data_IF_732419919622
#
_entry.id   IF_732419919622
#
_cell.length_a   1.000
_cell.length_b   1.000
_cell.length_c   1.000
_cell.angle_alpha   90.00
_cell.angle_beta   90.00
_cell.angle_gamma   90.00
#
_symmetry.space_group_name_H-M   'P 1'
#
loop_
_entity.id
_entity.type
_entity.pdbx_description
1 polymer ?
#
# COMPACT_ATOMS: atom_id res chain seq x y z
N UNK A 1 0.71 -31.83 -3.15
CA UNK A 1 -0.80 -31.71 -3.48
C UNK A 1 -1.11 -31.87 -5.02
N UNK A 2 -1.94 -32.70 -5.18
CA UNK A 2 -2.31 -33.11 -6.84
C UNK A 2 -3.29 -32.01 -7.08
N UNK A 3 -3.45 -32.17 -8.91
CA UNK A 3 -3.64 -31.27 -9.14
C UNK A 3 -5.37 -31.06 -8.98
N UNK A 4 -5.98 -31.92 -8.39
CA UNK A 4 -7.68 -31.95 -8.01
C UNK A 4 -7.77 -31.05 -6.54
N UNK A 5 -6.56 -31.42 -5.85
CA UNK A 5 -6.59 -30.63 -4.42
C UNK A 5 -6.28 -29.33 -4.91
N UNK A 6 -5.93 -28.68 -5.28
CA UNK A 6 -5.52 -27.14 -6.16
C UNK A 6 -6.90 -26.70 -6.43
N UNK A 7 -7.41 -27.54 -7.13
CA UNK A 7 -9.00 -26.94 -7.55
C UNK A 7 -10.19 -26.68 -6.34
N UNK A 8 -9.94 -27.57 -5.63
CA UNK A 8 -11.24 -27.45 -4.28
C UNK A 8 -10.50 -26.95 -3.12
N UNK A 9 -9.22 -26.77 -2.71
CA UNK A 9 -8.61 -26.29 -1.65
C UNK A 9 -8.66 -24.22 -1.76
N UNK A 10 -9.12 -24.25 -0.51
CA UNK A 10 -9.34 -22.30 -0.10
C UNK A 10 -7.69 -22.04 -0.55
N UNK A 11 -8.09 -20.90 -1.08
CA UNK A 11 -6.61 -20.19 -0.60
C UNK A 11 -5.66 -19.64 0.28
N UNK A 12 -6.13 -20.02 1.22
CA UNK A 12 -5.30 -20.00 2.39
C UNK A 12 -4.75 -21.51 2.76
N UNK A 13 -5.35 -22.48 2.37
CA UNK A 13 -4.67 -23.64 2.61
C UNK A 13 -3.64 -23.43 1.44
N UNK A 14 -3.66 -23.38 0.32
CA UNK A 14 -2.60 -23.35 -0.96
C UNK A 14 -1.69 -22.83 -0.35
N UNK A 15 -1.93 -21.06 0.43
CA UNK A 15 -0.44 -20.60 0.71
C UNK A 15 0.09 -21.10 1.93
N UNK A 16 -0.99 -21.72 2.96
CA UNK A 16 0.03 -22.69 4.00
C UNK A 16 0.75 -23.50 3.78
N UNK A 17 0.25 -24.59 2.34
CA UNK A 17 0.71 -25.24 1.96
C UNK A 17 2.31 -24.66 1.11
N UNK A 18 2.32 -23.97 0.10
CA UNK A 18 3.48 -23.20 -0.13
C UNK A 18 4.49 -22.89 0.98
N UNK A 19 4.15 -21.75 2.16
CA UNK A 19 5.07 -21.48 3.19
C UNK A 19 5.31 -22.68 3.93
N UNK A 20 4.54 -23.90 4.50
CA UNK A 20 5.26 -25.24 4.92
C UNK A 20 6.32 -25.81 3.59
N UNK A 21 6.29 -25.75 2.58
CA UNK A 21 7.17 -26.36 1.77
C UNK A 21 8.70 -25.17 1.97
N UNK A 22 8.34 -23.96 1.92
CA UNK A 22 9.68 -22.71 2.19
C UNK A 22 10.24 -23.23 3.19
N UNK A 23 9.69 -23.22 4.71
CA UNK A 23 9.70 -23.44 5.81
C UNK A 23 10.85 -24.89 5.79
N UNK A 24 9.91 -25.67 5.08
CA UNK A 24 10.93 -26.95 5.15
C UNK A 24 12.31 -27.11 4.27
N UNK A 25 12.53 -26.14 3.23
CA UNK A 25 13.85 -25.75 2.67
C UNK A 25 14.85 -25.29 3.43
N UNK A 26 14.04 -24.51 3.84
CA UNK A 26 15.16 -23.47 4.74
C UNK A 26 14.97 -23.91 6.61
N UNK A 27 15.06 -24.95 6.44
CA UNK A 27 14.76 -25.87 7.75
C UNK A 27 14.32 -25.31 8.90
N UNK A 28 13.35 -24.41 8.97
CA UNK A 28 12.30 -23.23 9.72
C UNK A 28 11.37 -24.28 10.43
N UNK A 29 11.53 -24.13 11.76
CA UNK A 29 10.30 -25.30 12.85
C UNK A 29 9.00 -24.92 12.03
N UNK A 30 8.36 -25.36 11.79
CA UNK A 30 6.55 -25.17 11.16
C UNK A 30 5.88 -25.36 13.05
N UNK A 31 5.26 -24.08 13.22
CA UNK A 31 4.70 -23.89 14.32
C UNK A 31 2.89 -24.74 14.21
N UNK A 32 3.00 -25.62 15.53
CA UNK A 32 1.40 -26.09 15.74
C UNK A 32 0.36 -25.27 15.52
N UNK A 33 -0.74 -25.69 15.79
CA UNK A 33 -2.09 -25.06 14.36
C UNK A 33 -2.62 -24.21 15.48
N UNK A 34 -2.92 -22.80 15.39
CA UNK A 34 -3.13 -21.84 16.79
C UNK A 34 -4.54 -22.24 17.38
N UNK A 35 -5.03 -22.60 18.26
CA UNK A 35 -6.13 -23.41 18.99
C UNK A 35 -6.89 -21.73 19.62
N UNK A 36 -7.76 -21.29 19.03
CA UNK A 36 -8.53 -20.11 19.58
C UNK A 36 -8.85 -19.94 20.91
N UNK A 37 -8.79 -19.26 21.40
CA UNK A 37 -10.12 -19.23 22.70
C UNK A 37 -10.95 -18.59 22.56
N UNK A 38 -11.97 -18.95 23.31
CA UNK A 38 -13.46 -18.79 22.67
C UNK A 38 -14.04 -17.61 23.30
N UNK A 39 -13.41 -17.30 24.44
CA UNK A 39 -13.27 -16.32 25.77
C UNK A 39 -12.25 -15.74 25.61
N UNK A 40 -12.19 -13.73 25.34
CA UNK A 40 -11.57 -13.05 25.71
C UNK A 40 -11.88 -11.91 26.28
N UNK A 41 -11.94 -11.15 27.15
CA UNK A 41 -12.35 -9.81 27.88
C UNK A 41 -11.12 -8.66 27.59
N UNK A 42 -12.36 -7.74 27.63
CA UNK A 42 -11.36 -6.42 27.60
C UNK A 42 -12.19 -5.75 28.17
N UNK A 43 -11.15 -4.79 29.33
CA UNK A 43 -11.70 -3.72 30.40
C UNK A 43 -12.81 -4.39 31.06
N UNK A 44 -12.68 -6.12 31.59
CA UNK A 44 -13.93 -6.37 31.82
C UNK A 44 -15.25 -6.62 31.11
N UNK A 45 -14.99 -6.62 30.21
CA UNK A 45 -16.46 -6.76 29.24
C UNK A 45 -16.12 -7.81 28.07
N UNK A 46 -16.90 -8.79 27.73
CA UNK A 46 -16.78 -10.14 27.10
C UNK A 46 -16.61 -9.49 25.42
N UNK A 47 -15.58 -10.02 25.43
CA UNK A 47 -15.20 -9.54 23.78
C UNK A 47 -16.04 -10.30 22.21
N UNK A 48 -17.14 -9.74 21.83
CA UNK A 48 -17.76 -10.77 20.84
C UNK A 48 -17.01 -10.79 19.63
N UNK A 49 -16.32 -9.76 19.40
CA UNK A 49 -15.72 -9.78 18.00
C UNK A 49 -14.38 -8.58 18.28
N UNK A 50 -13.19 -9.05 17.42
CA UNK A 50 -12.20 -8.32 17.48
C UNK A 50 -12.12 -7.55 15.77
N UNK A 51 -12.78 -6.36 15.45
CA UNK A 51 -12.29 -6.07 13.90
C UNK A 51 -11.35 -5.09 13.97
N UNK A 52 -10.04 -4.81 13.13
CA UNK A 52 -9.06 -4.11 12.91
C UNK A 52 -9.56 -3.65 11.80
N UNK A 53 -9.94 -2.27 11.82
CA UNK A 53 -10.30 -1.10 10.85
C UNK A 53 -9.04 -0.36 10.08
N UNK A 54 -8.95 -1.54 8.62
CA UNK A 54 -7.27 -0.91 7.84
C UNK A 54 -7.59 0.35 7.09
N UNK A 55 -8.85 0.80 6.32
CA UNK A 55 -8.83 1.88 5.70
C UNK A 55 -10.60 2.86 6.28
N UNK A 56 -10.59 3.71 6.33
CA UNK A 56 -11.53 4.83 6.01
C UNK A 56 -11.94 5.04 4.79
N UNK A 57 -13.38 4.54 4.57
CA UNK A 57 -13.74 4.69 2.93
C UNK A 57 -14.49 6.26 2.64
N UNK A 58 -13.48 7.06 2.22
CA UNK A 58 -14.42 8.92 1.65
C UNK A 58 -14.83 8.79 0.50
N UNK A 59 -16.57 8.73 0.31
CA UNK A 59 -17.49 8.83 -0.62
C UNK A 59 -17.31 10.53 -0.67
N UNK A 60 -16.24 10.59 -1.37
CA UNK A 60 -16.34 12.21 -1.41
C UNK A 60 -16.91 13.17 -2.45
N UNK A 61 -17.85 12.88 -3.65
CA UNK A 61 -18.85 13.18 -4.38
C UNK A 61 -19.85 12.14 -5.09
N UNK A 62 -20.95 11.97 -4.34
CA UNK A 62 -21.74 11.32 -5.24
C UNK A 62 -22.69 12.42 -6.17
N UNK A 63 -22.74 11.32 -7.65
CA UNK A 63 -22.86 12.06 -8.69
C UNK A 63 -22.67 11.29 -9.82
N UNK A 64 -23.14 12.20 -10.67
CA UNK A 64 -22.94 11.08 -12.30
C UNK A 64 -21.92 12.37 -12.50
N UNK A 65 -20.64 11.42 -13.40
CA UNK A 65 -19.85 11.88 -14.10
C UNK A 65 -19.47 11.73 -15.01
N UNK A 66 -19.32 12.55 -16.88
CA UNK A 66 -19.32 11.79 -17.73
C UNK A 66 -18.27 12.84 -18.48
N UNK A 67 -17.66 11.85 -19.66
CA UNK A 67 -16.63 12.58 -20.51
C UNK A 67 -17.04 13.92 -21.28
N UNK A 68 -18.73 13.94 -21.75
CA UNK A 68 -19.14 14.94 -22.37
C UNK A 68 -19.47 15.66 -21.44
N UNK A 69 -19.89 16.29 -20.33
CA UNK A 69 -20.55 17.47 -19.76
C UNK A 69 -19.09 17.96 -19.31
N UNK A 70 -18.78 19.13 -19.32
CA UNK A 70 -18.52 20.51 -18.43
C UNK A 70 -18.31 20.36 -17.13
N UNK A 71 -17.69 20.10 -16.35
CA UNK A 71 -17.27 20.07 -14.77
C UNK A 71 -16.57 21.21 -14.17
N UNK A 72 -16.55 21.93 -13.23
CA UNK A 72 -16.04 22.82 -12.35
C UNK A 72 -14.92 21.94 -11.43
N UNK A 73 -13.71 22.66 -12.17
CA UNK A 73 -12.39 22.34 -11.72
C UNK A 73 -12.10 23.59 -10.50
N UNK A 74 -11.47 23.22 -9.42
CA UNK A 74 -11.14 23.81 -8.31
C UNK A 74 -9.68 23.46 -8.14
N UNK A 75 -8.34 23.72 -8.71
CA UNK A 75 -6.89 23.31 -8.39
C UNK A 75 -6.38 23.96 -7.25
N UNK A 76 -5.00 23.69 -5.91
CA UNK A 76 -4.71 24.42 -5.96
C UNK A 76 -3.47 24.71 -5.85
N UNK A 77 -3.34 25.84 -6.62
CA UNK A 77 -2.29 26.38 -7.18
C UNK A 77 -0.60 26.23 -6.21
N UNK A 78 -0.98 26.09 -4.99
CA UNK A 78 0.42 25.83 -4.24
C UNK A 78 0.99 24.17 -4.94
N UNK A 79 -0.46 23.42 -5.39
CA UNK A 79 0.69 22.13 -5.25
C UNK A 79 0.99 21.65 -6.95
N UNK A 80 0.44 22.92 -7.68
CA UNK A 80 0.84 23.09 -9.20
C UNK A 80 2.30 24.07 -9.30
N UNK A 81 2.52 24.62 -8.43
CA UNK A 81 3.87 24.90 -7.98
C UNK A 81 4.82 24.10 -7.74
N UNK A 82 4.60 23.39 -6.96
CA UNK A 82 5.27 22.23 -5.98
C UNK A 82 5.52 21.31 -7.42
N UNK A 83 4.43 20.86 -8.20
CA UNK A 83 5.06 20.01 -9.34
C UNK A 83 5.60 20.72 -10.32
N UNK A 84 5.53 21.89 -10.29
CA UNK A 84 6.33 22.50 -11.64
C UNK A 84 8.07 22.78 -10.98
N UNK A 85 8.13 23.11 -9.99
CA UNK A 85 9.41 22.91 -9.28
C UNK A 85 9.96 21.56 -9.14
N UNK A 86 9.32 20.66 -8.62
CA UNK A 86 9.93 18.91 -8.95
C UNK A 86 10.12 18.71 -9.88
N UNK A 87 9.33 18.97 -11.84
CA UNK A 87 9.17 18.21 -12.79
C UNK A 87 10.08 17.63 -12.80
N UNK A 88 11.64 18.06 -12.64
CA UNK A 88 12.71 17.16 -13.03
C UNK A 88 12.85 16.08 -12.24
N UNK A 89 12.51 15.67 -11.20
CA UNK A 89 13.00 14.33 -9.92
C UNK A 89 11.68 13.78 -10.57
N UNK A 90 10.26 14.41 -10.59
CA UNK A 90 9.20 13.16 -11.50
C UNK A 90 9.72 12.77 -12.89
N UNK A 91 10.30 13.17 -13.61
CA UNK A 91 10.57 12.94 -15.02
C UNK A 91 12.11 12.46 -15.34
N UNK A 92 13.02 11.86 -13.99
CA UNK A 92 14.23 12.03 -14.23
C UNK A 92 14.38 10.84 -15.25
N UNK A 93 13.88 9.54 -15.28
CA UNK A 93 13.98 8.47 -16.29
C UNK A 93 13.96 9.07 -17.48
N UNK A 94 13.18 9.88 -18.11
CA UNK A 94 13.58 10.59 -19.22
C UNK A 94 14.21 11.34 -19.49
N UNK A 95 15.06 11.86 -18.96
CA UNK A 95 16.39 13.22 -19.34
C UNK A 95 17.34 12.75 -20.27
N UNK A 96 17.35 11.49 -20.50
CA UNK A 96 18.26 11.09 -21.72
C UNK A 96 17.33 10.90 -23.10
N UNK A 97 16.44 11.65 -23.45
CA UNK A 97 15.40 11.69 -24.56
C UNK A 97 15.99 12.82 -25.21
N UNK A 98 15.94 13.04 -26.18
CA UNK A 98 16.39 14.34 -27.48
C UNK A 98 15.44 15.54 -27.27
N UNK A 99 14.16 14.97 -27.08
CA UNK A 99 13.04 16.03 -26.78
C UNK A 99 12.67 16.20 -25.68
N UNK A 100 13.14 15.54 -24.16
CA UNK A 100 12.68 16.15 -23.10
C UNK A 100 12.78 17.48 -22.81
N UNK A 101 13.36 18.35 -23.23
CA UNK A 101 13.62 19.87 -22.79
C UNK A 101 12.25 20.71 -23.14
N UNK A 102 12.17 19.76 -24.60
CA UNK A 102 10.80 20.43 -24.99
C UNK A 102 9.21 20.09 -24.91
N UNK A 103 9.04 18.70 -24.30
CA UNK A 103 8.04 17.61 -23.59
C UNK A 103 7.71 18.77 -22.58
N UNK A 104 8.99 18.70 -21.53
CA UNK A 104 8.57 19.34 -19.95
C UNK A 104 8.28 20.61 -20.11
N UNK A 105 8.73 21.65 -20.72
CA UNK A 105 8.34 23.12 -21.13
C UNK A 105 6.62 23.15 -21.92
N UNK A 106 6.51 22.10 -22.77
CA UNK A 106 4.86 21.96 -22.67
C UNK A 106 4.11 21.42 -21.82
N UNK A 107 4.43 20.28 -20.77
CA UNK A 107 4.06 20.26 -19.74
C UNK A 107 3.84 21.33 -18.63
N UNK A 108 5.16 22.65 -18.12
CA UNK A 108 5.16 23.44 -17.68
C UNK A 108 3.84 24.47 -17.99
N UNK A 109 3.90 24.59 -19.36
CA UNK A 109 2.69 25.44 -19.61
C UNK A 109 0.88 24.92 -19.71
N UNK A 110 0.86 23.79 -19.66
CA UNK A 110 -0.27 23.33 -19.29
C UNK A 110 -0.46 23.23 -17.87
N UNK A 111 0.58 22.59 -16.56
CA UNK A 111 0.23 23.15 -15.49
C UNK A 111 0.01 24.01 -15.53
N UNK A 112 0.78 25.28 -15.81
CA UNK A 112 0.00 26.91 -15.69
C UNK A 112 -0.77 27.07 -16.03
N UNK A 113 -1.57 26.52 -17.00
CA UNK A 113 -2.80 27.07 -17.41
C UNK A 113 -4.01 26.43 -16.34
N UNK A 114 -3.99 24.95 -15.95
CA UNK A 114 -4.69 24.88 -14.38
C UNK A 114 -4.68 25.34 -13.41
N UNK A 115 -3.84 26.71 -13.43
CA UNK A 115 -3.90 27.31 -12.11
C UNK A 115 -5.71 27.76 -11.92
N UNK A 116 -6.23 28.28 -11.06
CA UNK A 116 -7.42 28.56 -10.56
C UNK A 116 -8.11 28.10 -10.63
N UNK A 117 -9.28 28.05 -10.62
CA UNK A 117 -10.76 27.41 -11.12
C UNK A 117 -11.06 27.97 -12.43
N UNK A 118 -11.95 26.53 -12.98
CA UNK A 118 -12.41 27.29 -14.41
C UNK A 118 -13.36 25.63 -15.01
N UNK A 119 -14.28 25.78 -16.03
CA UNK A 119 -14.95 24.76 -16.17
C UNK A 119 -14.38 24.23 -17.77
N UNK A 120 -14.15 22.74 -17.77
CA UNK A 120 -13.78 22.44 -18.38
C UNK A 120 -14.05 20.88 -18.54
N UNK A 121 -14.53 20.16 -19.97
CA UNK A 121 -14.47 18.37 -20.12
C UNK A 121 -13.51 17.79 -19.42
N UNK A 122 -13.75 17.06 -18.57
CA UNK A 122 -13.28 15.80 -17.79
C UNK A 122 -12.73 14.78 -18.27
N UNK A 123 -11.73 14.04 -18.09
CA UNK A 123 -11.66 12.62 -18.25
C UNK A 123 -11.44 11.72 -17.00
N UNK A 124 -12.02 10.53 -17.12
CA UNK A 124 -12.19 9.63 -15.61
C UNK A 124 -11.01 8.59 -15.34
N UNK A 125 -10.07 8.66 -14.36
CA UNK A 125 -9.14 8.23 -14.16
C UNK A 125 -9.08 6.90 -13.26
N UNK A 126 -8.95 5.67 -13.10
CA UNK A 126 -9.03 5.27 -12.33
C UNK A 126 -7.40 4.31 -12.01
N UNK A 127 -7.08 5.38 -10.78
CA UNK A 127 -5.71 4.86 -10.20
C UNK A 127 -5.37 3.45 -9.21
N UNK A 128 -4.94 2.68 -9.24
CA UNK A 128 -5.14 1.31 -8.13
C UNK A 128 -3.35 1.06 -8.38
N UNK A 129 -3.63 0.79 -7.41
CA UNK A 129 -1.82 0.14 -7.10
C UNK A 129 -2.14 -1.77 -7.27
N UNK A 130 -0.99 -1.84 -8.10
CA UNK A 130 -0.93 -3.36 -8.24
C UNK A 130 -0.28 -3.77 -6.97
N UNK A 131 -0.60 -5.17 -6.81
CA UNK A 131 -0.48 -5.84 -5.85
C UNK A 131 -0.13 -5.15 -4.51
N UNK A 132 -1.26 -4.05 -3.86
CA UNK A 132 -0.84 -3.38 -2.89
C UNK A 132 -0.82 -3.93 -1.45
N UNK A 133 -1.15 -4.81 -1.41
CA UNK A 133 -0.38 -5.64 0.46
C UNK A 133 0.36 -6.42 -0.04
N UNK A 134 0.97 -7.54 -0.91
CA UNK A 134 2.05 -7.88 -0.96
C UNK A 134 2.80 -6.77 -1.21
N UNK A 135 2.71 -5.48 -1.62
CA UNK A 135 4.07 -4.60 -1.85
C UNK A 135 4.35 -4.04 -0.68
N UNK A 136 3.64 -4.12 0.05
CA UNK A 136 3.45 -3.45 1.41
C UNK A 136 4.20 -4.16 2.14
N UNK A 137 3.63 -5.00 2.45
CA UNK A 137 4.42 -6.60 2.93
C UNK A 137 6.02 -6.39 2.66
N UNK A 138 6.00 -6.92 1.72
CA UNK A 138 7.95 -6.81 1.24
C UNK A 138 8.53 -5.70 1.61
N UNK A 139 8.11 -4.33 1.16
CA UNK A 139 8.31 -3.83 1.54
C UNK A 139 8.99 -3.04 2.90
N UNK A 140 8.34 -3.58 3.66
CA UNK A 140 8.15 -3.31 5.19
C UNK A 140 8.82 -4.65 6.16
N UNK A 141 8.92 -5.18 5.43
CA UNK A 141 9.34 -7.27 5.86
C UNK A 141 8.36 -7.51 6.90
N UNK A 142 7.17 -7.22 6.60
CA UNK A 142 5.86 -8.01 7.76
C UNK A 142 6.01 -9.27 7.45
N UNK A 143 6.50 -9.47 8.26
CA UNK A 143 5.63 -11.45 8.56
C UNK A 143 5.36 -11.26 10.24
N UNK A 144 4.62 -12.67 10.88
CA UNK A 144 4.03 -12.89 11.68
C UNK A 144 5.29 -12.98 12.87
N UNK A 145 6.84 -13.48 12.45
CA UNK A 145 7.90 -13.74 13.49
C UNK A 145 8.41 -12.10 13.50
N UNK A 146 8.55 -11.46 12.36
CA UNK A 146 9.08 -9.70 12.40
C UNK A 146 8.13 -9.24 13.31
N UNK A 147 6.84 -9.50 14.16
CA UNK A 147 6.54 -8.48 15.43
C UNK A 147 6.73 -8.77 16.61
N UNK A 148 7.99 -8.43 17.15
CA UNK A 148 8.27 -8.57 18.23
C UNK A 148 7.44 -7.35 19.30
N UNK A 149 7.77 -8.19 20.78
CA UNK A 149 6.94 -7.88 21.63
C UNK A 149 8.62 -7.21 22.52
N UNK A 150 8.19 -5.84 23.15
CA UNK A 150 9.05 -5.46 24.74
C UNK A 150 10.21 -6.31 24.86
N UNK A 151 9.94 -7.29 25.86
CA UNK A 151 10.88 -8.82 26.44
C UNK A 151 11.58 -9.22 25.23
N UNK A 152 11.03 -9.60 24.22
CA UNK A 152 11.52 -10.45 23.02
C UNK A 152 13.25 -9.15 22.40
N UNK A 153 12.65 -8.06 22.20
CA UNK A 153 13.36 -6.95 22.00
C UNK A 153 14.43 -7.00 23.28
N UNK A 154 13.78 -6.81 24.10
CA UNK A 154 15.16 -6.57 25.52
C UNK A 154 16.11 -7.68 25.19
N UNK A 155 15.82 -9.19 24.74
CA UNK A 155 16.95 -9.92 24.92
C UNK A 155 17.47 -9.96 23.71
N UNK A 156 17.56 -9.18 22.74
CA UNK A 156 17.91 -9.59 21.47
C UNK A 156 19.48 -9.02 21.62
N UNK A 157 20.29 -9.88 21.11
CA UNK A 157 22.05 -9.29 21.13
C UNK A 157 22.33 -8.08 19.89
N UNK A 158 21.38 -7.68 18.96
CA UNK A 158 21.29 -6.47 18.42
C UNK A 158 20.79 -5.37 19.11
N UNK A 159 19.99 -5.42 20.50
CA UNK A 159 19.82 -4.04 21.13
C UNK A 159 20.98 -3.54 21.66
N UNK A 160 21.97 -2.88 21.09
CA UNK A 160 22.40 -2.39 21.24
C UNK A 160 23.00 -0.58 20.81
N UNK A 161 21.38 -0.43 21.38
CA UNK A 161 21.14 1.17 21.24
C UNK A 161 21.39 2.42 20.03
N UNK A 162 21.53 1.64 19.14
CA UNK A 162 22.27 2.40 17.78
C UNK A 162 22.28 1.36 17.14
N UNK A 163 20.77 0.70 17.20
CA UNK A 163 20.51 -0.55 16.18
C UNK A 163 18.99 0.01 15.56
N UNK A 164 19.34 0.34 14.21
CA UNK A 164 18.60 0.97 13.13
C UNK A 164 17.29 -0.44 12.80
N UNK A 165 16.96 -1.43 13.08
CA UNK A 165 16.87 -2.85 12.58
C UNK A 165 15.22 -2.81 13.14
N UNK A 166 15.23 -2.04 14.23
CA UNK A 166 13.94 -1.97 14.93
C UNK A 166 12.70 -1.09 14.21
N UNK A 167 12.07 -1.03 12.97
CA UNK A 167 11.24 -0.36 12.38
C UNK A 167 9.85 -0.46 13.06
N UNK A 168 9.57 0.77 13.68
CA UNK A 168 7.93 1.29 14.08
C UNK A 168 7.11 1.25 13.38
#
# INVERSE_FOLDING_TARGET
>A
MNMVSVLIESMSCLIESLLVSQASVYNVLIKSKEITNYIEFHKDRFVDSKKIVLEEFDTVNPGIFRADFKHKFSNNDKLIDLIIDEVDEILIDYKNYTDYNLVKNLLIDDLRRCKGSYDDFGNIYRLSFDCMYPNIILTNNIQPHAIITGNTHDRCDFNSGNSNCNKK
#
